data_IF_698243640028
#
_entry.id   IF_698243640028
#
_cell.length_a   1.000
_cell.length_b   1.000
_cell.length_c   1.000
_cell.angle_alpha   90.00
_cell.angle_beta   90.00
_cell.angle_gamma   90.00
#
_symmetry.space_group_name_H-M   'P 1'
#
loop_
_entity.id
_entity.type
_entity.pdbx_description
1 polymer ?
#
# COMPACT_ATOMS: atom_id res chain seq x y z
N UNK A 1 -31.13 15.17 -11.41
CA UNK A 1 -31.02 14.42 -9.47
C UNK A 1 -29.64 14.19 -9.39
N UNK A 2 -28.57 14.88 -8.51
CA UNK A 2 -27.19 14.41 -8.18
C UNK A 2 -27.32 13.98 -7.36
N UNK A 3 -26.26 12.31 -7.19
CA UNK A 3 -25.91 11.62 -6.15
C UNK A 3 -24.49 11.61 -5.92
N UNK A 4 -24.24 11.39 -4.42
CA UNK A 4 -23.31 11.67 -3.76
C UNK A 4 -22.83 10.06 -2.75
N UNK A 5 -21.57 9.65 -3.59
CA UNK A 5 -21.07 8.14 -2.55
C UNK A 5 -20.44 8.29 -1.73
N UNK A 6 -20.15 7.47 -1.09
CA UNK A 6 -19.24 7.26 0.02
C UNK A 6 -18.75 6.07 0.35
N UNK A 7 -18.01 6.22 0.04
CA UNK A 7 -17.15 5.04 0.18
C UNK A 7 -15.95 4.11 1.36
N UNK A 8 -16.45 3.22 2.05
CA UNK A 8 -15.56 2.44 2.68
C UNK A 8 -14.77 0.77 2.77
N UNK A 9 -13.61 1.49 2.39
CA UNK A 9 -12.81 0.57 1.67
C UNK A 9 -12.18 -0.26 2.32
N UNK A 10 -12.50 -1.97 2.59
CA UNK A 10 -11.70 -2.79 3.41
C UNK A 10 -10.76 -3.54 2.35
N UNK A 11 -10.14 -4.62 2.92
CA UNK A 11 -9.20 -5.31 2.20
C UNK A 11 -9.78 -6.34 1.25
N UNK A 12 -11.11 -6.97 1.56
CA UNK A 12 -12.04 -7.80 0.79
C UNK A 12 -13.09 -7.14 0.24
N UNK A 13 -13.95 -6.69 0.81
CA UNK A 13 -15.15 -6.08 0.55
C UNK A 13 -15.36 -4.31 0.59
N UNK A 14 -15.61 -3.18 -0.24
CA UNK A 14 -15.97 -2.04 -0.26
C UNK A 14 -17.75 -2.11 -0.03
N UNK A 15 -17.71 -1.05 1.38
CA UNK A 15 -19.40 -0.80 1.24
C UNK A 15 -19.23 0.09 0.52
N UNK A 16 -20.85 0.72 0.31
CA UNK A 16 -20.68 1.73 -1.22
C UNK A 16 -22.36 2.16 -0.43
N UNK A 17 -22.35 3.85 -0.11
CA UNK A 17 -23.66 4.37 0.42
C UNK A 17 -23.69 5.46 -0.89
N UNK A 18 -24.92 5.25 -1.05
CA UNK A 18 -25.42 6.81 -2.06
C UNK A 18 -26.73 7.19 -1.76
N UNK A 19 -26.33 8.95 -1.46
CA UNK A 19 -27.30 9.44 -0.87
C UNK A 19 -27.60 10.67 -1.96
N UNK A 20 -29.12 10.95 -2.41
CA UNK A 20 -29.35 12.12 -2.85
C UNK A 20 -29.14 13.31 -2.55
N UNK A 21 -29.10 14.46 -3.15
CA UNK A 21 -28.95 15.95 -2.81
C UNK A 21 -29.58 16.40 -1.37
N UNK A 22 -30.86 15.65 -1.00
CA UNK A 22 -31.67 15.85 0.15
C UNK A 22 -31.13 15.07 1.00
N UNK A 23 -30.07 14.24 1.28
CA UNK A 23 -29.29 13.43 2.23
C UNK A 23 -30.29 12.45 2.36
N UNK A 24 -31.34 12.12 1.15
CA UNK A 24 -31.90 10.15 1.80
C UNK A 24 -30.92 9.28 1.15
N UNK A 25 -30.52 8.26 2.08
CA UNK A 25 -30.30 6.96 1.22
C UNK A 25 -31.04 6.68 0.28
N UNK A 26 -30.21 6.46 -1.38
CA UNK A 26 -30.95 5.77 -2.29
C UNK A 26 -30.59 4.46 -2.90
N UNK A 27 -29.21 4.51 -2.33
CA UNK A 27 -28.85 2.93 -2.52
C UNK A 27 -27.99 2.39 -1.50
N UNK A 28 -27.44 1.25 -1.75
CA UNK A 28 -26.74 0.50 -0.48
C UNK A 28 -26.26 -0.52 -1.39
N UNK A 29 -24.43 -1.03 -1.46
CA UNK A 29 -24.06 -1.81 -2.14
C UNK A 29 -22.63 -2.07 -1.50
N UNK A 30 -22.34 -3.65 -1.51
CA UNK A 30 -20.98 -3.93 -1.46
C UNK A 30 -20.58 -4.12 -2.76
N UNK A 31 -19.41 -3.94 -3.47
CA UNK A 31 -18.28 -4.89 -4.38
C UNK A 31 -17.09 -5.20 -3.49
N UNK A 32 -16.67 -6.38 -4.27
CA UNK A 32 -15.17 -6.73 -3.89
C UNK A 32 -13.93 -5.17 -3.71
N UNK A 33 -13.42 -5.22 -3.39
CA UNK A 33 -12.21 -4.56 -2.97
C UNK A 33 -11.06 -4.55 -3.98
N UNK A 34 -11.62 -4.66 -5.31
CA UNK A 34 -11.11 -4.45 -6.54
C UNK A 34 -11.50 -3.39 -7.62
N UNK A 35 -10.34 -2.75 -8.14
CA UNK A 35 -10.60 -1.56 -9.08
C UNK A 35 -12.10 -1.99 -10.29
N UNK A 36 -12.07 -2.73 -10.60
CA UNK A 36 -13.07 -3.17 -11.96
C UNK A 36 -14.34 -3.61 -11.06
N UNK A 37 -14.48 -4.55 -10.03
CA UNK A 37 -15.43 -4.46 -9.49
C UNK A 37 -15.89 -3.05 -9.05
N UNK A 38 -15.21 -2.69 -8.24
CA UNK A 38 -16.00 -1.09 -8.08
C UNK A 38 -16.13 -0.37 -9.14
N UNK A 39 -15.64 -0.70 -9.98
CA UNK A 39 -16.08 0.90 -11.39
C UNK A 39 -17.49 0.02 -11.85
N UNK A 40 -17.65 -1.19 -11.72
CA UNK A 40 -18.81 -2.09 -12.12
C UNK A 40 -19.78 -1.90 -11.30
N UNK A 41 -19.80 -2.10 -9.97
CA UNK A 41 -20.53 -1.63 -9.17
C UNK A 41 -21.10 -0.30 -9.04
N UNK A 42 -20.09 0.38 -9.05
CA UNK A 42 -20.61 2.01 -9.49
C UNK A 42 -21.40 2.50 -10.31
N UNK A 43 -20.95 2.13 -11.90
CA UNK A 43 -22.09 2.00 -13.03
C UNK A 43 -22.86 1.58 -13.17
N UNK A 44 -22.75 0.40 -12.35
CA UNK A 44 -24.37 -0.54 -12.33
C UNK A 44 -25.45 -0.23 -11.75
N UNK A 45 -25.22 1.20 -10.86
CA UNK A 45 -26.23 2.25 -10.26
C UNK A 45 -27.33 2.57 -11.25
N UNK A 46 -26.64 3.01 -12.31
CA UNK A 46 -27.22 3.72 -13.34
C UNK A 46 -27.88 4.93 -12.83
N UNK A 47 -27.01 5.47 -11.84
CA UNK A 47 -26.90 7.08 -11.07
C UNK A 47 -25.79 7.90 -11.40
N UNK A 48 -26.34 9.73 -11.96
CA UNK A 48 -25.19 10.28 -11.94
C UNK A 48 -24.15 10.17 -10.85
N UNK A 49 -23.40 10.13 -10.53
CA UNK A 49 -22.43 10.56 -9.18
C UNK A 49 -22.22 11.24 -9.87
N UNK A 50 -22.34 12.61 -8.85
CA UNK A 50 -21.15 14.14 -9.22
C UNK A 50 -19.88 13.60 -8.04
N UNK A 51 -20.14 13.67 -7.14
CA UNK A 51 -18.60 13.12 -6.24
C UNK A 51 -19.02 11.70 -5.28
N UNK A 52 -18.04 11.45 -5.67
CA UNK A 52 -17.22 10.07 -5.18
C UNK A 52 -16.08 10.18 -4.02
N UNK A 53 -16.64 9.53 -2.56
CA UNK A 53 -15.71 9.91 -1.43
C UNK A 53 -15.13 8.71 -0.79
N UNK A 54 -13.57 8.18 -1.26
CA UNK A 54 -13.25 7.45 -0.23
C UNK A 54 -12.31 7.61 1.20
N UNK A 55 -12.22 7.21 1.75
CA UNK A 55 -10.86 7.97 2.84
C UNK A 55 -9.59 7.46 2.51
N UNK A 56 -8.27 8.60 3.28
CA UNK A 56 -7.00 8.08 2.82
C UNK A 56 -7.21 6.21 3.71
N UNK A 57 -6.22 5.45 2.73
CA UNK A 57 -6.23 4.52 3.44
C UNK A 57 -5.05 3.63 2.73
N UNK A 58 -4.24 2.50 3.09
CA UNK A 58 -3.60 1.68 2.35
C UNK A 58 -4.18 1.57 0.42
N UNK A 59 -5.44 1.60 0.41
CA UNK A 59 -6.57 1.24 -0.50
C UNK A 59 -6.51 2.40 -1.71
N UNK A 60 -5.82 3.76 -0.88
CA UNK A 60 -6.16 4.98 -1.97
C UNK A 60 -5.81 4.71 -3.07
N UNK A 61 -5.01 3.95 -4.32
CA UNK A 61 -5.08 3.49 -5.01
C UNK A 61 -5.87 3.25 -6.16
N UNK A 62 -6.96 2.88 -4.95
CA UNK A 62 -8.65 2.39 -5.94
C UNK A 62 -9.13 3.46 -6.94
N UNK A 63 -8.82 4.87 -6.21
CA UNK A 63 -9.54 6.46 -6.97
C UNK A 63 -8.84 6.05 -8.40
N UNK A 64 -7.57 5.79 -8.22
CA UNK A 64 -7.16 5.67 -9.88
C UNK A 64 -7.54 5.20 -11.07
N UNK A 65 -8.21 4.03 -10.06
CA UNK A 65 -8.70 3.05 -11.36
C UNK A 65 -10.54 3.21 -11.48
N UNK A 66 -11.19 4.38 -10.68
CA UNK A 66 -12.32 5.05 -11.07
C UNK A 66 -11.99 5.83 -12.07
N UNK A 67 -11.69 5.31 -13.47
CA UNK A 67 -11.46 6.66 -14.61
C UNK A 67 -13.05 6.83 -15.00
N UNK A 68 -13.23 8.30 -14.89
CA UNK A 68 -14.60 8.39 -15.32
C UNK A 68 -15.58 8.72 -14.72
N UNK A 69 -15.43 8.32 -13.27
CA UNK A 69 -15.82 9.17 -11.70
C UNK A 69 -15.53 9.83 -10.95
N UNK A 70 -15.68 11.12 -10.66
CA UNK A 70 -15.44 11.88 -9.64
C UNK A 70 -14.62 11.16 -8.42
N UNK A 71 -14.19 10.39 -8.46
CA UNK A 71 -13.55 10.21 -6.71
C UNK A 71 -12.43 10.61 -6.27
N UNK A 72 -12.75 11.25 -5.16
CA UNK A 72 -11.56 11.85 -4.42
C UNK A 72 -11.06 11.30 -2.89
N UNK A 73 -10.30 11.18 -2.62
CA UNK A 73 -9.42 10.88 -1.34
C UNK A 73 -9.94 11.68 -0.73
N UNK A 74 -10.34 11.43 0.70
CA UNK A 74 -10.56 12.73 1.82
C UNK A 74 -9.73 12.56 2.70
N UNK A 75 -9.35 13.63 3.49
CA UNK A 75 -8.57 13.18 4.95
C UNK A 75 -9.68 12.67 6.30
N UNK A 76 -8.84 11.82 6.74
CA UNK A 76 -9.02 10.73 7.72
C UNK A 76 -9.61 11.49 8.85
N UNK A 77 -8.78 12.44 9.59
CA UNK A 77 -8.89 13.71 10.71
C UNK A 77 -9.90 14.17 10.17
N UNK A 78 -10.41 14.66 9.57
CA UNK A 78 -11.46 15.57 9.32
C UNK A 78 -12.83 15.01 8.86
N UNK A 79 -12.36 13.37 8.26
CA UNK A 79 -13.72 12.82 7.79
C UNK A 79 -14.48 12.65 9.32
N UNK A 80 -13.24 11.79 10.12
CA UNK A 80 -13.59 11.52 11.38
C UNK A 80 -14.54 12.84 11.95
N UNK A 81 -13.86 13.79 12.05
CA UNK A 81 -14.36 15.32 13.24
C UNK A 81 -15.63 15.52 12.47
N UNK A 82 -16.18 15.77 10.80
CA UNK A 82 -17.31 15.93 10.54
C UNK A 82 -18.53 14.20 10.68
N UNK A 83 -18.29 13.41 10.32
CA UNK A 83 -19.20 12.30 11.20
C UNK A 83 -19.82 12.04 12.65
N UNK A 84 -18.53 13.19 13.48
CA UNK A 84 -19.09 13.11 14.93
C UNK A 84 -19.72 14.06 15.42
N UNK A 85 -20.09 15.34 14.17
CA UNK A 85 -20.88 16.36 14.33
C UNK A 85 -22.49 16.18 13.56
N UNK A 86 -22.35 15.27 13.17
CA UNK A 86 -23.81 14.32 12.56
C UNK A 86 -24.72 13.49 13.08
N UNK A 87 -25.75 14.13 13.47
CA UNK A 87 -26.89 12.94 14.01
C UNK A 87 -26.84 11.28 13.29
N UNK A 88 -26.26 10.74 12.67
CA UNK A 88 -26.22 9.87 12.02
C UNK A 88 -25.53 8.60 13.17
N UNK A 89 -25.96 7.79 13.28
CA UNK A 89 -26.05 6.24 14.10
C UNK A 89 -24.11 6.17 13.85
N UNK A 90 -23.51 5.90 15.15
CA UNK A 90 -21.94 5.33 15.02
C UNK A 90 -21.84 4.26 13.95
N UNK A 91 -22.45 3.64 14.06
CA UNK A 91 -22.25 2.13 13.13
C UNK A 91 -22.44 2.31 11.69
N UNK A 92 -23.36 3.34 11.18
CA UNK A 92 -23.61 3.49 9.68
C UNK A 92 -22.07 4.86 8.67
N UNK A 93 -20.95 4.08 9.16
CA UNK A 93 -19.76 4.89 8.66
C UNK A 93 -19.93 5.24 7.11
N UNK A 94 -20.19 4.73 7.01
CA UNK A 94 -20.64 4.48 4.95
C UNK A 94 -22.03 5.10 4.77
N UNK A 95 -22.65 5.29 5.13
CA UNK A 95 -23.76 6.67 5.30
C UNK A 95 -23.14 7.93 5.62
N UNK A 96 -22.20 7.84 6.53
CA UNK A 96 -22.05 9.49 7.26
C UNK A 96 -21.08 9.79 6.07
N UNK A 97 -20.38 9.16 5.22
CA UNK A 97 -19.10 9.57 4.39
C UNK A 97 -20.21 10.10 3.09
N UNK A 98 -20.91 9.61 2.84
CA UNK A 98 -21.79 9.63 1.51
C UNK A 98 -22.52 10.90 1.89
N UNK A 99 -23.02 11.50 3.03
CA UNK A 99 -23.29 12.71 3.64
C UNK A 99 -22.41 13.81 3.53
N UNK A 100 -20.89 13.44 4.09
CA UNK A 100 -19.74 14.01 4.00
C UNK A 100 -19.64 14.87 2.48
N UNK A 101 -19.54 13.84 1.60
CA UNK A 101 -19.28 14.27 0.16
C UNK A 101 -20.67 14.80 -0.23
N UNK A 102 -22.08 14.72 0.02
CA UNK A 102 -22.59 15.73 -0.42
C UNK A 102 -22.50 17.24 0.13
N UNK A 103 -22.27 17.37 1.25
CA UNK A 103 -21.83 18.53 2.32
C UNK A 103 -20.76 19.05 1.39
N UNK A 104 -20.06 18.41 1.44
CA UNK A 104 -18.22 19.06 0.92
C UNK A 104 -17.17 19.27 2.08
N UNK A 105 -18.08 18.71 3.64
CA UNK A 105 -17.78 18.92 4.90
C UNK A 105 -15.90 17.82 4.64
N UNK A 106 -15.26 18.01 3.62
CA UNK A 106 -13.95 17.28 3.36
C UNK A 106 -12.70 18.50 3.20
N UNK A 107 -11.91 17.35 3.24
CA UNK A 107 -10.16 18.51 2.76
C UNK A 107 -9.59 17.23 1.61
N UNK A 108 -9.99 17.31 0.40
CA UNK A 108 -9.33 16.71 -0.16
C UNK A 108 -7.36 16.31 0.02
N UNK A 109 -7.62 14.95 -0.42
CA UNK A 109 -5.91 14.95 -0.37
C UNK A 109 -5.14 14.38 -1.49
N UNK A 110 -4.16 15.21 -1.95
CA UNK A 110 -2.95 14.54 -2.81
C UNK A 110 -2.55 12.97 -2.63
N UNK A 111 -3.07 12.34 -3.87
CA UNK A 111 -2.72 11.12 -3.80
C UNK A 111 -1.73 10.85 -5.23
N UNK A 112 -0.34 10.96 -4.37
CA UNK A 112 0.85 10.81 -5.75
C UNK A 112 0.54 9.80 -6.34
N UNK A 113 1.04 9.72 -7.41
CA UNK A 113 0.55 8.97 -9.00
C UNK A 113 1.22 7.85 -8.59
N UNK A 114 0.38 6.67 -9.10
CA UNK A 114 0.59 5.72 -9.49
C UNK A 114 1.95 5.16 -9.83
N UNK A 115 2.94 5.82 -10.77
CA UNK A 115 4.62 5.81 -10.86
C UNK A 115 4.88 6.15 -9.44
N UNK A 116 5.10 6.96 -8.62
CA UNK A 116 5.47 7.56 -7.58
C UNK A 116 5.32 7.21 -6.55
N UNK A 117 4.29 6.43 -6.51
CA UNK A 117 4.66 5.38 -5.39
C UNK A 117 5.29 3.98 -5.59
N UNK A 118 5.09 3.21 -6.92
CA UNK A 118 5.82 2.74 -7.32
C UNK A 118 7.27 2.57 -6.86
N UNK A 119 7.92 4.01 -7.22
CA UNK A 119 9.25 4.38 -7.52
C UNK A 119 9.81 4.36 -5.82
N UNK A 120 9.19 5.00 -5.13
CA UNK A 120 9.03 4.77 -3.41
C UNK A 120 8.97 3.50 -2.78
N UNK A 121 8.24 2.72 -3.44
CA UNK A 121 7.91 1.32 -3.39
C UNK A 121 9.75 0.08 -3.49
N UNK A 122 9.66 0.43 -4.84
CA UNK A 122 11.20 0.11 -5.33
C UNK A 122 12.44 0.51 -4.03
N UNK A 123 12.65 1.93 -4.39
CA UNK A 123 13.66 2.77 -3.71
C UNK A 123 13.41 2.10 -1.96
N UNK A 124 12.61 1.72 -1.40
CA UNK A 124 12.06 1.12 -0.09
C UNK A 124 13.15 -0.47 0.15
N UNK A 125 11.68 -0.82 -1.29
CA UNK A 125 12.89 -2.67 -0.96
C UNK A 125 14.03 -2.43 -1.34
N UNK A 126 14.88 -2.08 -2.19
CA UNK A 126 16.16 -2.08 -2.50
C UNK A 126 17.06 -1.46 -1.11
N UNK A 127 16.80 -0.33 -0.65
CA UNK A 127 17.56 0.15 0.64
C UNK A 127 17.38 -0.99 1.86
N UNK A 128 16.42 -1.78 2.09
CA UNK A 128 16.27 -3.05 2.76
C UNK A 128 17.15 -3.91 2.16
N UNK A 129 17.01 -4.14 1.16
CA UNK A 129 17.58 -5.90 0.19
C UNK A 129 19.32 -5.36 0.93
N UNK A 130 19.23 -3.82 0.66
CA UNK A 130 21.22 -3.28 1.22
C UNK A 130 21.49 -3.77 2.27
N UNK A 131 20.59 -3.03 3.76
CA UNK A 131 20.61 -3.45 4.71
C UNK A 131 20.70 -5.09 5.27
N UNK A 132 20.20 -5.79 4.82
CA UNK A 132 20.02 -7.12 5.24
C UNK A 132 21.21 -7.86 4.88
N UNK A 133 21.65 -7.65 3.40
CA UNK A 133 22.54 -8.08 3.03
C UNK A 133 24.21 -7.45 3.61
N UNK A 134 24.37 -5.97 4.13
CA UNK A 134 25.21 -5.93 5.17
C UNK A 134 25.09 -6.75 6.94
N UNK A 135 23.76 -6.44 6.96
CA UNK A 135 23.53 -7.24 8.47
C UNK A 135 24.10 -8.82 8.17
N UNK A 136 23.72 -9.63 6.95
CA UNK A 136 24.66 -11.09 6.82
C UNK A 136 25.82 -10.78 7.01
N UNK A 137 26.60 -9.98 6.05
CA UNK A 137 28.05 -9.54 5.97
C UNK A 137 28.65 -9.46 7.28
N UNK A 138 28.12 -8.98 7.86
CA UNK A 138 28.51 -8.33 9.48
C UNK A 138 28.51 -9.79 10.51
N UNK A 139 27.70 -10.56 9.99
CA UNK A 139 27.80 -11.94 10.59
C UNK A 139 28.41 -12.65 10.19
N UNK A 140 28.50 -12.91 8.81
CA UNK A 140 29.57 -13.98 8.62
C UNK A 140 31.63 -13.03 8.74
N UNK A 141 31.24 -12.15 8.95
CA UNK A 141 32.33 -11.36 9.90
C UNK A 141 32.68 -12.06 11.08
N UNK A 142 32.26 -12.27 11.97
CA UNK A 142 32.16 -12.23 13.23
C UNK A 142 32.70 -13.60 13.74
N UNK A 143 31.52 -14.33 12.42
CA UNK A 143 32.04 -16.12 12.82
C UNK A 143 33.71 -16.16 12.13
N UNK A 144 33.75 -15.58 11.03
CA UNK A 144 35.30 -15.85 10.74
C UNK A 144 36.22 -14.96 11.64
N UNK A 145 35.82 -14.25 12.37
CA UNK A 145 36.74 -13.80 12.96
C UNK A 145 36.96 -14.74 13.87
N UNK A 146 36.50 -15.98 15.12
CA UNK A 146 36.00 -16.39 15.89
C UNK A 146 36.59 -17.57 15.31
N UNK A 147 36.91 -17.81 13.84
CA UNK A 147 37.20 -19.52 13.27
C UNK A 147 39.00 -18.40 13.30
N UNK A 148 39.53 -17.18 13.75
CA UNK A 148 40.55 -17.01 13.45
C UNK A 148 40.83 -16.66 12.12
N UNK A 149 40.33 -16.16 11.29
CA UNK A 149 40.50 -16.14 9.70
C UNK A 149 40.49 -14.55 9.58
N UNK A 150 41.41 -13.84 9.43
CA UNK A 150 40.93 -12.48 8.77
C UNK A 150 40.86 -12.16 7.39
N UNK A 151 39.54 -11.40 7.15
CA UNK A 151 39.23 -11.90 5.65
C UNK A 151 39.83 -10.02 4.86
N UNK A 152 40.45 -9.26 5.61
CA UNK A 152 40.64 -8.18 5.34
C UNK A 152 39.70 -6.79 4.70
N UNK A 153 39.74 -5.89 3.85
CA UNK A 153 38.85 -4.93 3.52
C UNK A 153 38.59 -5.45 1.68
N UNK A 154 37.77 -6.55 1.44
CA UNK A 154 37.03 -6.77 0.15
C UNK A 154 36.16 -5.80 0.15
N UNK A 155 36.43 -5.36 -1.33
CA UNK A 155 34.54 -4.81 -2.16
C UNK A 155 33.70 -5.62 -1.75
N UNK A 156 32.44 -4.94 -1.88
CA UNK A 156 30.78 -5.49 -1.77
C UNK A 156 31.37 -6.87 -2.90
N UNK A 157 31.67 -6.43 -4.13
CA UNK A 157 31.83 -7.76 -5.29
C UNK A 157 32.59 -8.83 -5.18
N UNK A 158 33.66 -8.50 -4.51
CA UNK A 158 34.52 -9.36 -3.95
C UNK A 158 34.13 -10.17 -2.77
N UNK A 159 33.26 -9.67 -1.70
CA UNK A 159 33.43 -10.09 -0.61
C UNK A 159 32.92 -11.87 -0.34
N UNK A 160 31.99 -12.03 -1.03
CA UNK A 160 31.29 -13.65 -1.15
C UNK A 160 32.48 -14.60 -1.62
N UNK A 161 33.64 -13.66 -2.49
CA UNK A 161 34.45 -14.57 -3.71
C UNK A 161 35.78 -14.98 -2.33
N UNK A 162 35.72 -13.99 -1.86
CA UNK A 162 36.83 -13.85 -0.58
C UNK A 162 36.93 -14.85 0.64
N UNK A 163 35.27 -14.67 1.05
CA UNK A 163 35.00 -15.88 1.68
C UNK A 163 35.23 -17.18 1.70
N UNK A 164 34.84 -17.59 0.05
CA UNK A 164 35.03 -19.16 -0.49
C UNK A 164 36.25 -19.02 -0.12
N UNK A 165 37.17 -18.29 -0.98
CA UNK A 165 38.57 -18.86 -0.73
C UNK A 165 39.43 -19.19 0.50
N UNK A 166 38.79 -18.22 1.16
CA UNK A 166 39.51 -18.13 3.17
C UNK A 166 38.67 -19.65 3.70
N UNK A 167 37.53 -19.96 3.40
CA UNK A 167 37.02 -21.16 4.00
C UNK A 167 37.31 -22.15 3.65
N UNK A 168 37.99 -22.27 1.98
CA UNK A 168 37.53 -23.16 0.95
C UNK A 168 38.67 -24.58 1.49
N UNK A 169 39.19 -24.32 2.48
CA UNK A 169 40.28 -25.74 3.17
C UNK A 169 39.48 -26.36 4.61
N UNK A 170 38.59 -25.64 5.46
CA UNK A 170 37.71 -25.64 6.82
C UNK A 170 36.20 -26.84 6.57
N UNK A 171 36.62 -28.21 6.50
CA UNK A 171 35.47 -28.89 7.08
C UNK A 171 34.27 -28.22 7.75
N UNK A 172 34.42 -27.75 8.96
CA UNK A 172 33.60 -27.08 9.34
C UNK A 172 32.87 -25.45 9.24
N UNK A 173 33.68 -25.09 8.07
CA UNK A 173 33.28 -23.56 7.70
C UNK A 173 32.52 -23.85 5.97
N UNK A 174 33.11 -24.81 5.65
CA UNK A 174 32.31 -25.29 4.57
C UNK A 174 30.41 -25.01 4.20
N UNK A 175 30.13 -25.31 5.64
CA UNK A 175 28.34 -24.75 5.67
C UNK A 175 28.37 -23.04 5.15
N UNK A 176 29.66 -22.27 5.53
CA UNK A 176 29.04 -21.12 5.25
C UNK A 176 28.84 -20.76 3.93
N UNK A 177 29.37 -21.57 2.81
CA UNK A 177 29.10 -21.37 1.33
C UNK A 177 28.00 -21.15 1.15
N UNK A 178 28.23 -19.25 1.11
CA UNK A 178 26.34 -19.10 0.34
C UNK A 178 26.57 -19.33 -1.11
N UNK A 179 25.79 -20.11 -1.64
CA UNK A 179 25.60 -20.28 -3.42
C UNK A 179 25.43 -19.11 -3.67
N UNK A 180 26.31 -18.98 -4.64
CA UNK A 180 25.88 -17.76 -5.81
C UNK A 180 24.69 -17.87 -6.70
N UNK A 181 23.86 -19.51 -7.06
CA UNK A 181 22.69 -19.29 -7.67
C UNK A 181 21.64 -18.49 -6.94
N UNK A 182 21.65 -17.91 -5.98
CA UNK A 182 20.02 -16.96 -5.48
C UNK A 182 20.24 -15.69 -6.31
N UNK A 183 21.41 -14.93 -6.49
CA UNK A 183 21.43 -13.66 -7.04
C UNK A 183 21.94 -13.49 -8.45
N UNK A 184 22.20 -14.45 -9.70
CA UNK A 184 22.75 -14.61 -11.02
C UNK A 184 21.22 -14.14 -11.57
N UNK A 185 20.49 -14.59 -11.44
CA UNK A 185 19.16 -14.61 -12.16
C UNK A 185 18.02 -13.22 -12.57
N UNK A 186 19.05 -11.70 -12.06
CA UNK A 186 18.13 -10.79 -12.30
C UNK A 186 19.52 -10.10 -13.06
N UNK A 187 19.63 -10.54 -14.01
CA UNK A 187 20.30 -9.56 -15.45
C UNK A 187 19.52 -9.82 -16.65
#
# INVERSE_FOLDING_TARGET
MKYFAGLDVSLEETSICIVDETGRIVKEARALSDPQALCDALKGTGLQLERIGLEACSLSFMRDYAEGLSATCIETRQTKAAMKTMPTKPTAMTPARAQIMRTGLYRQMHVKSRQCRLWRSLLVARRTVLNEMRSIENVLWAILRESGVKLGLPSRSAFAGRVRELTGADAEMMAMRWSSRCLQSSV
#
